data_IF_067662703025
#
_entry.id   IF_067662703025
#
_cell.length_a   1.000
_cell.length_b   1.000
_cell.length_c   1.000
_cell.angle_alpha   90.00
_cell.angle_beta   90.00
_cell.angle_gamma   90.00
#
_symmetry.space_group_name_H-M   'P 1'
#
loop_
_entity.id
_entity.type
_entity.pdbx_description
1 polymer ?
#
# COMPACT_ATOMS: atom_id res chain seq x y z
N UNK A 1 -22.69 -11.97 -51.41
CA UNK A 1 -21.93 -11.35 -50.89
C UNK A 1 -22.50 -10.54 -49.35
N UNK A 2 -21.49 -10.20 -48.51
CA UNK A 2 -22.16 -9.89 -47.45
C UNK A 2 -22.95 -8.11 -48.04
N UNK A 3 -23.94 -7.37 -47.01
CA UNK A 3 -24.96 -6.18 -47.20
C UNK A 3 -23.81 -5.28 -46.83
N UNK A 4 -22.97 -4.09 -47.94
CA UNK A 4 -22.72 -3.20 -46.97
C UNK A 4 -22.97 -2.42 -46.35
N UNK A 5 -24.35 -2.65 -45.48
CA UNK A 5 -24.85 -2.12 -44.46
C UNK A 5 -24.41 -2.99 -43.50
N UNK A 6 -24.08 -3.78 -43.70
CA UNK A 6 -23.81 -4.70 -42.37
C UNK A 6 -22.24 -4.50 -41.74
N UNK A 7 -21.82 -4.59 -42.71
CA UNK A 7 -19.87 -4.32 -43.11
C UNK A 7 -19.43 -2.95 -42.31
N UNK A 8 -20.33 -1.60 -42.47
CA UNK A 8 -20.33 -0.63 -41.82
C UNK A 8 -20.90 -0.22 -40.55
N UNK A 9 -21.89 -1.66 -40.46
CA UNK A 9 -22.41 -1.30 -38.62
C UNK A 9 -21.07 -2.00 -37.72
N UNK A 10 -20.35 -2.95 -38.32
CA UNK A 10 -19.75 -3.88 -38.26
C UNK A 10 -17.90 -2.70 -37.30
N UNK A 11 -18.04 -2.02 -38.65
CA UNK A 11 -16.94 -0.95 -38.18
C UNK A 11 -17.46 -0.14 -37.54
N UNK A 12 -18.37 0.23 -37.33
CA UNK A 12 -18.68 1.37 -36.30
C UNK A 12 -18.53 1.05 -34.93
N UNK A 13 -19.09 -0.53 -34.74
CA UNK A 13 -19.16 -1.20 -33.47
C UNK A 13 -17.52 -1.65 -32.89
N UNK A 14 -16.34 -1.51 -34.17
CA UNK A 14 -15.22 -1.97 -33.88
C UNK A 14 -14.42 -0.96 -33.48
N UNK A 15 -14.65 0.39 -34.01
CA UNK A 15 -14.18 1.70 -33.60
C UNK A 15 -14.61 2.33 -32.36
N UNK A 16 -16.15 1.75 -32.18
CA UNK A 16 -16.43 2.27 -30.52
C UNK A 16 -15.83 1.25 -29.29
N UNK A 17 -15.48 0.01 -30.01
CA UNK A 17 -14.79 -1.02 -28.83
C UNK A 17 -13.15 -0.51 -28.66
N UNK A 18 -12.67 0.04 -29.44
CA UNK A 18 -10.84 0.03 -29.81
C UNK A 18 -10.47 1.63 -28.84
N UNK A 19 -11.91 2.69 -28.97
CA UNK A 19 -11.99 3.87 -28.03
C UNK A 19 -12.92 3.26 -26.54
N UNK A 20 -13.10 2.45 -26.25
CA UNK A 20 -13.58 2.18 -25.54
C UNK A 20 -11.88 1.27 -24.49
N UNK A 21 -11.42 0.08 -25.28
CA UNK A 21 -10.31 -0.28 -25.33
C UNK A 21 -9.16 0.81 -24.58
N UNK A 22 -9.17 1.50 -25.39
CA UNK A 22 -8.08 2.62 -25.13
C UNK A 22 -8.18 3.38 -23.72
N UNK A 23 -9.52 3.80 -23.32
CA UNK A 23 -9.85 4.08 -22.24
C UNK A 23 -9.75 3.11 -21.13
N UNK A 24 -9.87 1.74 -21.16
CA UNK A 24 -9.71 1.22 -20.41
C UNK A 24 -7.92 0.53 -19.75
N UNK A 25 -7.64 0.16 -21.06
CA UNK A 25 -6.26 0.75 -20.97
C UNK A 25 -5.27 1.75 -20.19
N UNK A 26 -5.97 3.08 -20.39
CA UNK A 26 -5.44 3.90 -19.61
C UNK A 26 -5.60 4.07 -18.51
N UNK A 27 -6.79 3.61 -18.16
CA UNK A 27 -7.35 3.42 -16.72
C UNK A 27 -6.35 2.30 -15.99
N UNK A 28 -6.41 1.08 -16.55
CA UNK A 28 -5.62 0.18 -16.19
C UNK A 28 -3.92 0.89 -15.59
N UNK A 29 -3.31 1.83 -16.27
CA UNK A 29 -2.31 2.06 -16.00
C UNK A 29 -2.14 2.85 -15.01
N UNK A 30 -3.15 4.26 -15.02
CA UNK A 30 -3.01 4.58 -13.47
C UNK A 30 -3.23 4.23 -12.07
N UNK A 31 -4.53 2.80 -12.73
CA UNK A 31 -4.77 2.46 -11.68
C UNK A 31 -3.35 1.18 -10.62
N UNK A 32 -2.45 0.83 -11.49
CA UNK A 32 -1.34 -0.28 -11.26
C UNK A 32 -0.34 1.19 -10.14
N UNK A 33 -0.41 2.08 -11.28
CA UNK A 33 0.29 3.29 -10.76
C UNK A 33 -0.10 3.66 -9.00
N UNK A 34 -0.91 4.27 -9.31
CA UNK A 34 -1.49 4.12 -7.90
C UNK A 34 -1.57 3.12 -6.68
N UNK A 35 -1.70 1.67 -7.27
CA UNK A 35 -1.23 0.55 -6.10
C UNK A 35 0.47 0.67 -6.01
N UNK A 36 1.19 0.59 -7.26
CA UNK A 36 2.46 0.92 -6.07
C UNK A 36 2.91 1.80 -5.40
N UNK A 37 2.05 3.37 -5.58
CA UNK A 37 2.66 3.86 -4.60
C UNK A 37 1.88 3.62 -3.10
N UNK A 38 1.00 3.22 -3.36
CA UNK A 38 -0.12 3.04 -1.97
C UNK A 38 0.74 1.67 -1.29
N UNK A 39 1.58 0.83 -1.94
CA UNK A 39 2.02 -0.09 -1.50
C UNK A 39 3.31 -0.14 -0.86
N UNK A 40 4.17 1.41 -1.50
CA UNK A 40 5.10 2.06 -1.19
C UNK A 40 5.13 2.58 0.12
N UNK A 41 4.06 3.14 0.01
CA UNK A 41 3.51 3.79 1.23
C UNK A 41 2.81 2.91 2.74
N UNK A 42 2.28 1.63 2.66
CA UNK A 42 1.60 0.57 3.44
C UNK A 42 3.64 0.32 4.02
N UNK A 43 4.25 0.41 2.92
CA UNK A 43 5.84 -0.13 3.53
C UNK A 43 6.42 0.91 4.68
N UNK A 44 6.14 1.71 4.56
CA UNK A 44 7.13 2.97 5.22
C UNK A 44 6.45 2.90 6.31
N UNK A 45 4.68 2.91 6.38
CA UNK A 45 3.69 3.09 7.63
C UNK A 45 4.04 1.59 8.14
N UNK A 46 4.40 0.24 7.73
CA UNK A 46 4.30 -0.50 8.48
C UNK A 46 6.04 -0.98 9.51
N UNK A 47 6.80 0.11 8.88
CA UNK A 47 7.98 -0.09 9.11
C UNK A 47 8.51 1.22 10.12
N UNK A 48 7.72 2.01 10.10
CA UNK A 48 7.43 3.45 11.29
C UNK A 48 7.11 2.67 12.75
N UNK A 49 5.42 1.98 12.45
CA UNK A 49 4.87 1.34 13.20
C UNK A 49 6.05 0.21 13.85
N UNK A 50 6.88 -0.50 13.41
CA UNK A 50 7.50 -1.90 13.87
C UNK A 50 8.74 -0.51 15.24
N UNK A 51 8.86 0.43 14.57
CA UNK A 51 9.97 1.18 14.92
C UNK A 51 9.52 1.77 16.47
N UNK A 52 8.17 2.21 16.36
CA UNK A 52 7.48 2.91 17.32
C UNK A 52 7.37 1.62 18.78
N UNK A 53 6.99 0.83 17.72
CA UNK A 53 7.27 -0.64 19.10
C UNK A 53 7.91 -1.27 19.85
N UNK A 54 9.14 -1.01 19.03
CA UNK A 54 10.53 -1.33 19.43
C UNK A 54 10.85 0.00 20.28
N UNK A 55 10.94 1.39 20.40
CA UNK A 55 10.55 2.25 21.02
C UNK A 55 9.79 1.87 23.10
N UNK A 56 8.72 1.87 22.40
CA UNK A 56 7.89 1.32 23.46
C UNK A 56 8.04 0.29 24.48
N UNK A 57 8.66 -0.89 23.50
CA UNK A 57 9.46 -1.99 24.45
C UNK A 57 10.74 -1.51 25.36
N UNK A 58 11.87 -0.57 24.93
CA UNK A 58 12.51 -0.25 25.29
C UNK A 58 12.21 0.70 26.59
N UNK A 59 11.12 2.04 25.84
CA UNK A 59 10.97 2.16 27.63
C UNK A 59 9.76 1.86 28.51
N UNK A 60 9.43 0.82 28.50
CA UNK A 60 8.87 0.09 29.45
C UNK A 60 10.06 -0.81 30.04
N UNK A 61 11.32 -1.30 29.28
CA UNK A 61 12.24 -1.67 30.26
C UNK A 61 13.16 -0.74 31.22
N UNK A 62 13.40 0.57 30.36
CA UNK A 62 13.83 1.51 31.56
C UNK A 62 12.60 1.66 32.69
N UNK A 63 11.70 2.13 32.61
CA UNK A 63 10.72 2.00 33.71
C UNK A 63 10.41 0.76 34.67
N UNK A 64 11.23 -0.33 34.28
CA UNK A 64 10.87 -1.53 34.96
C UNK A 64 12.31 -2.09 35.15
N UNK A 65 13.74 -1.32 35.02
CA UNK A 65 14.72 -1.31 35.70
C UNK A 65 14.79 -1.01 37.19
N UNK A 66 14.75 -1.90 38.15
CA UNK A 66 14.31 -2.47 39.40
C UNK A 66 14.74 -1.51 40.42
N UNK A 67 14.40 -1.09 41.45
CA UNK A 67 14.26 -0.26 42.52
C UNK A 67 15.44 -1.54 43.29
N UNK A 68 15.65 -2.89 43.25
CA UNK A 68 16.63 -4.10 44.06
C UNK A 68 17.83 -3.75 43.91
N UNK A 69 17.90 -2.64 43.36
CA UNK A 69 19.67 -2.08 43.17
C UNK A 69 19.79 -1.34 44.31
N UNK A 70 19.36 -0.94 45.28
CA UNK A 70 19.56 -0.98 46.98
C UNK A 70 20.73 -1.45 47.55
N UNK A 71 21.56 -1.06 47.95
CA UNK A 71 22.41 -1.49 48.90
C UNK A 71 22.04 -2.30 50.16
N UNK A 72 21.97 -3.17 50.92
CA UNK A 72 21.17 -3.84 52.05
C UNK A 72 21.99 -2.33 52.96
N UNK A 73 20.88 -2.01 53.91
CA UNK A 73 21.34 -0.90 54.92
C UNK A 73 22.47 -1.29 55.72
N UNK A 74 23.07 -0.28 55.77
CA UNK A 74 24.51 -0.65 57.03
C UNK A 74 23.88 -0.87 57.95
N UNK A 75 24.90 -1.81 58.83
CA UNK A 75 24.48 -2.39 59.93
C UNK A 75 25.20 -1.57 61.18
N UNK A 76 24.79 -1.12 61.94
CA UNK A 76 25.05 -0.19 62.84
C UNK A 76 25.11 -0.56 64.19
#
# INVERSE_FOLDING_TARGET
>A
MPSPDRDHNAEHRLTELETRLAFQEQALQELSEALADARIEGQKTRELLIRVLDDLKQLRRALMADPASEPPPPHY
#
